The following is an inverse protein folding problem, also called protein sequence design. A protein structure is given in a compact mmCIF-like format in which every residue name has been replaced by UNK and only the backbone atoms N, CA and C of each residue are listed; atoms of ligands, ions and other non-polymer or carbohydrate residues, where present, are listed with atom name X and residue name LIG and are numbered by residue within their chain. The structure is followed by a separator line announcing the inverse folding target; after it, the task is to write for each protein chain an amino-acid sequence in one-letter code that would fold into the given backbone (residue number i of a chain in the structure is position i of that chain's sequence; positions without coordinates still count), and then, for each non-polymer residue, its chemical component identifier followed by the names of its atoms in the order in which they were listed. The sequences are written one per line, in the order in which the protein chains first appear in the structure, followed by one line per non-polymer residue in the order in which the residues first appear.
data_IF_366022238137
#
_entry.id   IF_366022238137
#
_cell.length_a   1.000
_cell.length_b   1.000
_cell.length_c   1.000
_cell.angle_alpha   90.00
_cell.angle_beta   90.00
_cell.angle_gamma   90.00
#
_symmetry.space_group_name_H-M   'P 1'
#
loop_
_entity.id
_entity.type
_entity.pdbx_description
1 polymer ?
#
# COMPACT_ATOMS: atom_id res chain seq x y z
N UNK A 1 6.03 6.12 -18.29
CA UNK A 1 4.92 5.20 -17.24
C UNK A 1 5.81 4.70 -16.12
N UNK A 2 5.64 5.01 -15.03
CA UNK A 2 6.30 4.19 -13.82
C UNK A 2 5.20 3.34 -13.58
N UNK A 3 5.74 1.93 -13.93
CA UNK A 3 5.61 0.64 -13.69
C UNK A 3 5.99 0.17 -12.04
N UNK A 4 4.72 0.78 -11.57
CA UNK A 4 5.08 0.43 -9.88
C UNK A 4 5.78 -0.90 -9.85
N UNK A 5 6.73 -1.35 -8.89
CA UNK A 5 6.66 -2.90 -8.42
C UNK A 5 6.23 -3.53 -7.56
N UNK A 6 5.16 -3.04 -7.17
CA UNK A 6 4.05 -3.53 -6.78
C UNK A 6 3.22 -3.07 -5.94
N UNK A 7 2.07 -3.48 -5.73
CA UNK A 7 0.98 -2.85 -4.88
C UNK A 7 0.56 -3.52 -3.06
N UNK A 8 -0.24 -3.05 -2.79
CA UNK A 8 -0.70 -3.59 -1.02
C UNK A 8 -1.89 -2.92 -1.16
N UNK A 9 -3.16 -2.87 -0.17
CA UNK A 9 -4.33 -2.79 0.02
C UNK A 9 -4.07 -2.40 1.60
N UNK A 10 -4.36 -0.91 2.02
CA UNK A 10 -4.13 0.17 3.26
C UNK A 10 -5.52 -0.17 3.84
N UNK A 11 -5.40 0.11 5.27
CA UNK A 11 -6.42 -0.02 6.11
C UNK A 11 -7.52 0.43 5.56
N UNK A 12 -7.97 1.22 4.72
CA UNK A 12 -8.91 1.84 4.30
C UNK A 12 -9.57 1.09 3.19
N UNK A 13 -8.54 0.14 2.80
CA UNK A 13 -9.21 -1.38 1.80
C UNK A 13 -8.90 -0.39 0.23
N UNK A 14 -7.83 0.25 0.13
CA UNK A 14 -7.34 0.60 -1.03
C UNK A 14 -6.15 0.16 -1.48
N UNK A 15 -6.17 0.00 -3.01
CA UNK A 15 -4.71 -0.34 -3.62
C UNK A 15 -3.85 0.85 -3.92
N UNK A 16 -2.36 0.20 -3.16
CA UNK A 16 -1.50 1.44 -3.34
C UNK A 16 -0.11 1.25 -3.85
N UNK A 17 0.74 1.93 -4.38
CA UNK A 17 1.62 1.48 -4.93
C UNK A 17 2.58 1.40 -3.64
N UNK A 18 3.78 0.18 -3.19
CA UNK A 18 4.74 0.68 -2.47
C UNK A 18 5.56 1.42 -3.20
N UNK A 19 6.06 2.04 -4.24
CA UNK A 19 6.68 3.27 -4.95
C UNK A 19 6.25 4.36 -3.94
N UNK A 20 5.10 4.84 -4.21
CA UNK A 20 4.65 5.96 -3.69
C UNK A 20 3.32 5.58 -2.86
N UNK A 21 3.28 5.33 -1.44
CA UNK A 21 2.16 4.88 -0.21
C UNK A 21 1.36 6.04 -0.29
N UNK A 22 1.84 7.24 -0.35
CA UNK A 22 1.62 8.30 0.41
C UNK A 22 1.73 8.48 1.82
N UNK A 23 1.09 9.36 1.77
CA UNK A 23 1.04 9.63 3.47
C UNK A 23 2.64 10.45 4.37
N UNK A 24 3.33 10.46 3.43
CA UNK A 24 4.58 10.53 3.91
C UNK A 24 5.36 9.20 4.64
N UNK A 25 4.87 8.20 3.94
CA UNK A 25 5.68 6.57 4.41
C UNK A 25 6.16 6.16 3.20
N UNK A 26 6.62 5.15 3.45
CA UNK A 26 8.38 4.34 3.08
C UNK A 26 7.81 2.49 3.00
N UNK A 27 8.04 2.15 1.84
CA UNK A 27 7.58 0.81 2.20
C UNK A 27 8.45 -0.32 2.33
N UNK A 28 8.98 -1.12 2.48
CA UNK A 28 10.13 -2.27 2.83
C UNK A 28 8.93 -3.39 2.23
N UNK A 29 9.48 -4.48 1.51
CA UNK A 29 8.87 -5.40 0.60
C UNK A 29 9.57 -6.84 0.51
N UNK A 30 8.89 -8.00 0.95
CA UNK A 30 9.60 -9.16 1.17
C UNK A 30 8.77 -9.59 0.20
N UNK A 31 9.46 -9.85 -1.30
CA UNK A 31 8.85 -10.84 -2.48
C UNK A 31 8.35 -12.20 -2.34
N UNK A 32 9.46 -12.82 -1.24
CA UNK A 32 9.48 -14.18 -1.65
C UNK A 32 8.11 -14.37 -0.08
N UNK A 33 8.14 -13.85 0.96
CA UNK A 33 7.24 -13.92 1.77
C UNK A 33 5.81 -12.98 1.17
N UNK A 34 5.93 -12.46 0.01
CA UNK A 34 4.56 -11.49 -0.49
C UNK A 34 3.85 -10.52 0.74
N UNK A 35 4.91 -10.32 1.65
CA UNK A 35 5.04 -8.98 2.46
C UNK A 35 5.54 -7.40 2.26
N UNK A 36 4.40 -6.80 2.81
CA UNK A 36 5.01 -5.27 2.78
C UNK A 36 4.80 -4.62 3.71
N UNK A 37 5.81 -4.00 4.62
CA UNK A 37 5.92 -3.29 5.50
C UNK A 37 6.09 -1.56 5.19
N UNK A 38 4.58 -0.85 5.81
CA UNK A 38 4.73 0.42 5.98
C UNK A 38 5.28 0.95 6.72
N UNK A 39 6.13 1.95 6.65
CA UNK A 39 7.12 2.81 7.52
C UNK A 39 6.82 4.16 7.58
N UNK A 40 6.77 4.59 9.19
CA UNK A 40 7.55 6.43 8.91
C UNK A 40 9.41 6.28 8.67
N UNK A 41 9.15 7.38 8.26
CA UNK A 41 10.59 7.76 7.44
C UNK A 41 11.86 7.60 8.67
N UNK A 42 11.51 7.40 9.87
CA UNK A 42 12.09 7.67 11.28
C UNK A 42 11.96 5.65 11.48
N UNK A 43 11.31 5.00 10.41
CA UNK A 43 11.92 3.48 11.07
C UNK A 43 10.64 3.04 11.83
N UNK A 44 9.32 3.22 12.27
CA UNK A 44 8.40 3.07 12.99
C UNK A 44 7.76 2.05 12.03
N UNK A 45 7.57 0.72 11.90
CA UNK A 45 6.20 0.13 11.30
C UNK A 45 4.52 1.01 12.01
N UNK A 46 3.92 0.89 10.82
CA UNK A 46 2.67 1.70 10.93
C UNK A 46 1.52 0.79 10.40
N UNK A 47 2.04 -0.08 9.49
CA UNK A 47 0.78 -0.81 8.69
C UNK A 47 1.41 -1.99 8.22
N UNK A 48 0.92 -3.35 8.06
CA UNK A 48 1.09 -4.76 7.35
C UNK A 48 0.48 -5.44 6.49
N UNK A 49 1.10 -5.26 5.54
CA UNK A 49 0.30 -5.51 3.87
C UNK A 49 0.84 -6.54 3.17
N UNK A 50 0.10 -7.50 2.25
CA UNK A 50 0.78 -8.54 1.64
C UNK A 50 0.87 -8.00 0.48
N UNK A 51 2.08 -8.47 -0.49
CA UNK A 51 2.67 -7.28 -1.76
C UNK A 51 1.99 -8.44 -2.52
N UNK A 52 1.13 -7.63 -3.74
CA UNK A 52 0.53 -8.37 -5.05
C UNK A 52 1.40 -7.38 -5.74
N UNK A 53 1.76 -8.58 -7.30
CA UNK A 53 2.79 -7.84 -8.39
C UNK A 53 1.47 -6.38 -9.43
N UNK A 54 0.83 -6.91 -9.14
CA UNK A 54 -0.23 -6.23 -10.19
C UNK A 54 -1.29 -6.05 -9.60
N UNK A 55 -2.38 -5.33 -10.44
CA UNK A 55 -3.91 -4.79 -10.07
C UNK A 55 -4.59 -6.11 -10.01
N UNK A 56 -4.13 -7.22 -10.84
CA UNK A 56 -4.74 -8.30 -11.67
C UNK A 56 -4.51 -9.40 -10.15
N UNK A 57 -3.16 -9.11 -9.75
CA UNK A 57 -3.29 -10.17 -8.73
C UNK A 57 -4.17 -10.05 -7.50
N UNK A 58 -4.48 -8.67 -7.39
CA UNK A 58 -5.44 -8.71 -6.32
C UNK A 58 -6.96 -8.49 -6.50
N UNK A 59 -7.10 -8.37 -7.84
CA UNK A 59 -8.56 -9.16 -7.99
C UNK A 59 -8.26 -10.76 -8.14
N UNK A 60 -7.87 -11.18 -8.75
CA UNK A 60 -7.49 -12.68 -8.34
C UNK A 60 -7.60 -13.27 -6.96
N UNK A 61 -7.04 -12.24 -5.99
CA UNK A 61 -6.83 -12.89 -4.26
C UNK A 61 -8.78 -12.77 -4.02
N UNK A 62 -9.82 -12.19 -4.65
CA UNK A 62 -10.91 -11.64 -4.59
C UNK A 62 -10.68 -10.57 -4.19
N UNK A 63 -10.00 -9.36 -4.24
CA UNK A 63 -10.03 -8.31 -3.39
C UNK A 63 -10.81 -6.99 -4.42
N UNK A 64 -11.55 -6.45 -3.99
CA UNK A 64 -11.89 -5.27 -4.47
C UNK A 64 -11.70 -4.28 -4.03
N UNK A 65 -10.60 -3.55 -4.58
CA UNK A 65 -9.85 -2.35 -4.29
C UNK A 65 -9.68 -1.58 -5.66
N UNK A 66 -9.62 -0.23 -5.25
CA UNK A 66 -9.44 1.05 -5.74
C UNK A 66 -8.11 1.46 -6.10
N UNK A 67 -7.31 1.42 -6.77
CA UNK A 67 -6.02 2.11 -7.16
C UNK A 67 -6.19 3.97 -6.68
N UNK A 68 -5.31 3.92 -5.64
CA UNK A 68 -5.27 5.19 -4.99
C UNK A 68 -3.89 6.18 -5.16
N UNK A 69 -3.38 7.57 -5.83
CA UNK A 69 -2.43 7.69 -5.84
C UNK A 69 -1.84 8.44 -4.74
N UNK A 70 -0.49 8.19 -4.46
CA UNK A 70 -0.12 9.08 -3.32
C UNK A 70 -0.28 9.78 -2.47
N UNK A 71 -0.98 11.19 -3.03
CA UNK A 71 -1.72 11.84 -2.73
C UNK A 71 -3.04 11.79 -2.42
N UNK A 72 -3.33 10.81 -2.54
CA UNK A 72 -4.56 10.68 -1.29
C UNK A 72 -4.05 10.30 0.22
N UNK A 73 -4.71 10.81 0.63
CA UNK A 73 -4.32 11.26 2.23
C UNK A 73 -4.10 9.23 2.76
N UNK A 74 -3.90 9.46 3.97
CA UNK A 74 -4.76 8.10 4.74
C UNK A 74 -4.95 8.20 5.60
N UNK A 75 -5.97 7.69 5.82
CA UNK A 75 -7.47 7.43 6.88
C UNK A 75 -8.34 8.44 6.75
N UNK A 76 -9.42 9.08 7.12
CA UNK A 76 -10.30 9.66 7.13
C UNK A 76 -10.35 10.59 7.81
N UNK A 77 -11.25 12.06 7.75
CA UNK A 77 -11.93 12.98 8.96
C UNK A 77 -12.19 12.40 10.15
N UNK A 78 -12.72 11.41 10.03
CA UNK A 78 -13.37 10.27 10.81
C UNK A 78 -12.47 9.64 11.75
N UNK A 79 -11.28 9.53 11.56
CA UNK A 79 -10.58 8.97 12.15
C UNK A 79 -9.45 10.04 13.11
N UNK A 80 -9.87 11.17 13.26
CA UNK A 80 -9.08 11.85 13.57
C UNK A 80 -7.88 12.46 13.07
N UNK A 81 -7.45 12.67 12.42
CA UNK A 81 -6.61 13.23 11.49
C UNK A 81 -6.66 14.35 11.27
#
# INVERSE_FOLDING_TARGET
MSTSEGFFIDWDGNARSVDDPGGGYLCETDRVAKYVAVMTKTGTLVHEGTFYKTMEDIAKAGIKAGFVPGSHPWGSKQDGF
#
